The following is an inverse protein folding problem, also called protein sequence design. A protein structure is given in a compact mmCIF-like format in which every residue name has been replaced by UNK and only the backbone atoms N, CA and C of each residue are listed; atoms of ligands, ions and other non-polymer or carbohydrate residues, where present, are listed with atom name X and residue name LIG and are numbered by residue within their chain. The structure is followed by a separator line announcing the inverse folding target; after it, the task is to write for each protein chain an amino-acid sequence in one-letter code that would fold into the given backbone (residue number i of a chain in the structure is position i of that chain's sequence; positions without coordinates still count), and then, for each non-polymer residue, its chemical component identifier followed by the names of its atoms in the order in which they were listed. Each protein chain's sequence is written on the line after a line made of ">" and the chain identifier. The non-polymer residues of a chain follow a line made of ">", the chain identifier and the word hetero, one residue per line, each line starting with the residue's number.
data_IF_360401300754
#
_entry.id   IF_360401300754
#
_cell.length_a   1.000
_cell.length_b   1.000
_cell.length_c   1.000
_cell.angle_alpha   90.00
_cell.angle_beta   90.00
_cell.angle_gamma   90.00
#
_symmetry.space_group_name_H-M   'P 1'
#
loop_
_entity.id
_entity.type
_entity.pdbx_description
1 polymer ?
#
# COMPACT_ATOMS: atom_id res chain seq x y z
N UNK A 1 -36.02 -9.67 59.46
CA UNK A 1 -36.40 -8.64 58.51
C UNK A 1 -35.23 -7.83 58.36
N UNK A 2 -34.85 -7.49 56.77
CA UNK A 2 -33.86 -7.01 56.86
C UNK A 2 -32.55 -7.78 56.19
N UNK A 3 -33.01 -7.89 54.94
CA UNK A 3 -31.67 -8.49 54.08
C UNK A 3 -32.07 -7.88 52.55
N UNK A 4 -31.25 -6.88 52.08
CA UNK A 4 -31.49 -6.62 50.73
C UNK A 4 -30.16 -5.63 50.69
N UNK A 5 -29.48 -5.74 49.28
CA UNK A 5 -28.71 -4.86 48.85
C UNK A 5 -26.87 -4.81 49.06
N UNK A 6 -26.46 -5.94 48.27
CA UNK A 6 -25.18 -5.76 47.90
C UNK A 6 -24.69 -6.27 46.63
N UNK A 7 -25.44 -6.02 45.25
CA UNK A 7 -24.75 -6.62 44.11
C UNK A 7 -24.60 -5.50 43.24
N UNK A 8 -24.16 -4.49 42.99
CA UNK A 8 -24.37 -3.49 41.35
C UNK A 8 -22.84 -2.85 42.11
N UNK A 9 -21.64 -3.08 41.62
CA UNK A 9 -20.48 -2.05 41.68
C UNK A 9 -19.31 -3.11 41.05
N UNK A 10 -19.08 -4.15 40.08
CA UNK A 10 -18.11 -4.52 39.46
C UNK A 10 -17.96 -4.64 37.77
N UNK A 11 -18.87 -3.99 37.07
CA UNK A 11 -19.25 -3.79 35.87
C UNK A 11 -18.54 -2.69 34.55
N UNK A 12 -17.78 -1.49 35.66
CA UNK A 12 -17.62 -0.76 34.72
C UNK A 12 -16.37 -0.22 34.60
N UNK A 13 -15.74 -0.99 34.97
CA UNK A 13 -13.93 -0.69 35.05
C UNK A 13 -12.88 -1.43 34.05
N UNK A 14 -13.92 -2.14 33.16
CA UNK A 14 -13.21 -3.17 31.95
C UNK A 14 -13.18 -2.28 30.34
N UNK A 15 -14.40 -1.19 30.29
CA UNK A 15 -14.76 -0.35 29.05
C UNK A 15 -13.63 0.48 29.01
N UNK A 16 -12.86 0.82 30.18
CA UNK A 16 -11.94 1.82 29.69
C UNK A 16 -10.81 1.58 29.05
N UNK A 17 -9.62 0.37 29.17
CA UNK A 17 -9.21 -0.34 28.74
C UNK A 17 -8.39 -0.34 27.15
N UNK A 18 -9.24 -0.33 26.36
CA UNK A 18 -9.62 -0.91 25.18
C UNK A 18 -9.65 0.26 24.34
N UNK A 19 -10.29 1.67 24.71
CA UNK A 19 -10.26 2.93 24.03
C UNK A 19 -8.69 3.81 23.65
N UNK A 20 -7.81 3.73 24.97
CA UNK A 20 -6.85 3.60 24.97
C UNK A 20 -5.31 3.40 23.95
N UNK A 21 -5.47 1.78 24.22
CA UNK A 21 -4.47 0.89 23.24
C UNK A 21 -4.66 1.33 21.53
N UNK A 22 -6.34 2.04 21.21
CA UNK A 22 -6.74 1.98 19.95
C UNK A 22 -5.50 3.52 19.38
N UNK A 23 -5.64 4.80 20.35
CA UNK A 23 -5.65 6.33 20.21
C UNK A 23 -4.00 5.97 20.42
N UNK A 24 -3.11 5.38 21.23
CA UNK A 24 -2.26 5.28 20.85
C UNK A 24 -1.59 4.89 19.63
N UNK A 25 -2.15 3.96 18.96
CA UNK A 25 -1.28 4.01 17.33
C UNK A 25 -1.86 4.29 16.60
N UNK A 26 -2.54 4.90 16.18
CA UNK A 26 -2.93 5.57 15.23
C UNK A 26 -1.77 6.63 15.22
N UNK A 27 -1.70 7.67 16.45
CA UNK A 27 -0.53 8.59 16.58
C UNK A 27 0.87 8.06 16.06
N UNK A 28 0.76 6.35 15.99
CA UNK A 28 2.65 6.12 15.56
C UNK A 28 2.69 6.31 14.28
N UNK A 29 1.44 6.63 13.23
CA UNK A 29 1.68 7.05 11.62
C UNK A 29 1.90 8.63 11.88
N UNK A 30 1.44 9.20 12.79
CA UNK A 30 1.09 10.53 12.57
C UNK A 30 2.19 11.41 11.74
N UNK A 31 2.98 11.14 12.18
CA UNK A 31 4.56 11.90 11.69
C UNK A 31 4.78 11.63 10.11
N UNK A 32 4.02 10.14 10.05
CA UNK A 32 4.30 9.60 8.44
C UNK A 32 3.13 10.42 7.57
N UNK A 33 1.93 10.46 8.50
CA UNK A 33 0.53 11.30 7.67
C UNK A 33 1.12 12.78 7.42
N UNK A 34 1.46 13.02 8.07
CA UNK A 34 1.64 14.71 7.94
C UNK A 34 2.74 15.05 7.23
N UNK A 35 4.03 14.02 6.81
CA UNK A 35 4.63 14.11 6.33
C UNK A 35 4.13 13.95 3.98
N UNK A 36 3.39 13.39 4.20
CA UNK A 36 3.39 12.62 2.74
C UNK A 36 1.79 13.52 2.29
N UNK A 37 0.96 13.92 3.22
CA UNK A 37 0.04 15.16 3.41
C UNK A 37 0.49 16.43 2.47
N UNK A 38 1.29 16.76 3.18
CA UNK A 38 2.14 18.03 2.60
C UNK A 38 2.77 17.65 0.73
N UNK A 39 3.59 16.60 1.12
CA UNK A 39 4.38 16.62 -0.07
C UNK A 39 4.15 15.04 -0.94
N UNK A 40 3.06 14.71 -1.40
CA UNK A 40 2.42 13.55 -1.96
C UNK A 40 1.09 14.70 -2.85
N UNK A 41 0.95 14.83 -3.98
CA UNK A 41 -0.14 15.99 -4.50
C UNK A 41 -0.31 15.09 -5.50
N UNK A 42 -2.02 15.01 -6.02
CA UNK A 42 -2.83 14.00 -6.33
C UNK A 42 -2.56 14.76 -8.08
N UNK A 43 -2.40 14.01 -9.30
CA UNK A 43 -2.36 14.69 -10.54
C UNK A 43 -3.41 13.72 -11.32
N UNK A 44 -3.68 13.70 -12.50
CA UNK A 44 -4.55 13.29 -13.38
C UNK A 44 -5.78 12.67 -12.44
N UNK A 45 -6.26 13.81 -12.46
CA UNK A 45 -7.86 13.90 -11.74
C UNK A 45 -7.84 12.87 -10.44
N UNK A 46 -6.98 12.94 -9.74
CA UNK A 46 -6.64 12.35 -8.70
C UNK A 46 -6.33 10.47 -8.51
N UNK A 47 -6.29 10.27 -9.90
CA UNK A 47 -6.05 8.67 -9.97
C UNK A 47 -4.54 8.27 -9.65
N UNK A 48 -3.73 9.34 -10.36
CA UNK A 48 -2.39 9.22 -9.69
C UNK A 48 -1.64 10.41 -8.37
N UNK A 49 -0.35 9.98 -8.13
CA UNK A 49 0.16 10.82 -7.24
C UNK A 49 1.50 10.86 -7.83
N UNK A 50 2.39 12.55 -7.53
CA UNK A 50 3.32 12.92 -7.58
C UNK A 50 4.18 13.18 -5.99
N UNK A 51 5.28 12.87 -6.00
CA UNK A 51 6.00 12.86 -4.56
C UNK A 51 6.95 14.19 -4.77
N UNK A 52 6.93 15.20 -3.78
CA UNK A 52 8.00 16.45 -4.09
C UNK A 52 9.27 16.01 -2.96
N UNK A 53 9.89 14.37 -3.48
CA UNK A 53 11.03 14.10 -3.00
C UNK A 53 12.28 15.28 -2.91
N UNK A 54 12.05 16.17 -3.42
CA UNK A 54 13.42 17.35 -2.79
C UNK A 54 12.51 17.73 -1.22
N UNK A 55 11.37 18.15 -1.57
CA UNK A 55 10.83 18.76 -0.46
C UNK A 55 11.05 18.29 0.83
N UNK A 56 10.58 16.61 0.98
CA UNK A 56 11.05 15.61 2.13
C UNK A 56 12.21 15.26 2.12
N UNK A 57 13.29 15.37 1.40
CA UNK A 57 14.76 15.64 1.41
C UNK A 57 15.27 17.13 2.65
N UNK A 58 14.78 18.29 2.17
CA UNK A 58 14.56 18.81 3.46
C UNK A 58 14.04 18.84 4.81
N UNK A 59 13.24 18.45 4.63
CA UNK A 59 13.00 17.48 6.29
C UNK A 59 13.16 16.46 6.37
N UNK A 60 14.14 15.80 6.02
CA UNK A 60 14.24 14.40 6.20
C UNK A 60 14.62 13.94 7.52
N UNK A 61 15.20 14.63 8.45
CA UNK A 61 14.66 14.32 10.08
C UNK A 61 13.82 14.04 10.31
N UNK A 62 12.30 14.19 10.10
CA UNK A 62 10.60 14.14 10.13
C UNK A 62 10.49 12.24 9.61
N UNK A 63 11.29 12.35 8.52
CA UNK A 63 11.21 10.85 7.48
C UNK A 63 12.48 10.12 8.83
N UNK A 64 13.22 10.43 9.40
CA UNK A 64 14.07 9.46 9.89
C UNK A 64 13.85 9.29 10.84
N UNK A 65 12.88 10.28 12.00
CA UNK A 65 12.27 9.96 12.98
C UNK A 65 11.11 9.26 12.95
N UNK A 66 10.55 8.75 12.24
CA UNK A 66 9.06 8.05 11.87
C UNK A 66 9.90 6.63 11.50
N UNK A 67 11.05 6.46 10.54
CA UNK A 67 11.55 4.92 10.40
C UNK A 67 12.00 4.22 11.76
N UNK A 68 12.96 5.16 12.76
CA UNK A 68 13.23 4.83 13.99
C UNK A 68 11.85 4.34 15.01
N UNK A 69 11.01 4.82 14.93
CA UNK A 69 9.45 4.31 14.99
C UNK A 69 9.34 3.45 14.54
N UNK A 70 9.28 3.08 13.33
CA UNK A 70 8.79 1.89 12.75
C UNK A 70 9.97 0.64 13.50
N UNK A 71 11.41 1.19 13.89
CA UNK A 71 12.23 0.28 13.85
C UNK A 71 12.08 -0.54 15.21
N UNK A 72 11.43 0.30 16.19
CA UNK A 72 11.66 0.28 17.44
C UNK A 72 10.46 -1.22 17.65
N UNK A 73 9.45 -1.03 16.55
CA UNK A 73 8.87 -2.41 17.12
C UNK A 73 9.17 -3.30 16.78
N UNK A 74 9.04 -4.26 18.37
CA UNK A 74 9.66 -5.73 18.25
C UNK A 74 8.62 -7.19 17.28
N UNK A 75 9.34 -7.74 16.80
CA UNK A 75 8.23 -8.97 16.43
C UNK A 75 7.36 -9.48 17.22
N UNK A 76 7.44 -9.32 18.55
CA UNK A 76 6.47 -10.12 19.57
C UNK A 76 5.36 -8.67 19.57
N UNK A 77 5.47 -7.89 19.50
CA UNK A 77 4.68 -6.16 19.76
C UNK A 77 4.19 -6.58 18.75
N UNK A 78 4.02 -6.51 17.26
CA UNK A 78 3.60 -6.76 15.71
C UNK A 78 2.92 -7.88 15.94
N UNK A 79 3.48 -9.33 16.18
CA UNK A 79 2.43 -10.44 16.10
C UNK A 79 1.27 -10.71 16.97
N UNK A 80 1.09 -9.64 18.65
CA UNK A 80 0.57 -9.51 19.10
C UNK A 80 -0.80 -8.48 18.65
N UNK A 81 -0.78 -8.14 17.53
CA UNK A 81 -1.72 -7.02 16.99
C UNK A 81 -2.33 -7.56 16.16
N UNK A 82 -3.40 -7.19 15.95
CA UNK A 82 -5.11 -7.60 15.11
C UNK A 82 -4.65 -7.40 13.51
N UNK A 83 -4.91 -8.12 12.61
CA UNK A 83 -4.56 -8.71 11.53
C UNK A 83 -4.37 -7.06 10.65
N UNK A 84 -5.32 -6.48 10.86
CA UNK A 84 -5.55 -4.71 10.12
C UNK A 84 -4.09 -4.18 10.53
N UNK A 85 -4.08 -3.77 11.78
CA UNK A 85 -2.90 -3.45 12.50
C UNK A 85 -1.94 -3.74 11.70
N UNK A 86 -1.44 -4.97 11.86
CA UNK A 86 -0.57 -5.52 11.31
C UNK A 86 -0.12 -5.14 9.87
N UNK A 87 -1.03 -5.01 8.75
CA UNK A 87 -0.93 -4.91 7.56
C UNK A 87 -1.00 -3.37 7.52
N UNK A 88 -1.63 -2.64 7.84
CA UNK A 88 -1.54 -1.08 7.51
C UNK A 88 -0.26 -0.33 8.19
N UNK A 89 0.46 -0.78 8.94
CA UNK A 89 1.98 -1.47 9.79
C UNK A 89 3.35 -1.78 8.27
N UNK A 90 2.92 -2.80 7.76
CA UNK A 90 3.58 -3.08 6.80
C UNK A 90 3.47 -2.24 5.78
N UNK A 91 2.11 -1.83 5.15
CA UNK A 91 2.05 -1.08 3.77
C UNK A 91 2.74 0.22 4.27
N UNK A 92 2.64 0.83 5.47
CA UNK A 92 3.40 2.09 5.99
C UNK A 92 5.02 2.08 5.69
N UNK A 93 5.42 0.81 6.21
CA UNK A 93 6.60 0.75 6.85
C UNK A 93 7.21 0.67 4.99
N UNK A 94 6.88 -0.61 4.50
CA UNK A 94 7.36 -0.35 2.66
C UNK A 94 6.85 0.67 2.14
N UNK A 95 6.09 1.40 2.39
CA UNK A 95 6.15 3.17 1.03
C UNK A 95 6.73 4.28 1.60
N UNK A 96 7.01 3.91 3.29
CA UNK A 96 8.35 4.72 3.80
C UNK A 96 9.53 4.82 3.63
N UNK A 97 9.74 3.01 3.88
CA UNK A 97 11.05 2.94 3.20
C UNK A 97 11.45 2.84 1.75
N UNK A 98 10.50 2.87 0.54
CA UNK A 98 10.72 3.52 -0.52
C UNK A 98 11.29 4.58 -0.60
N UNK A 99 10.09 5.39 -0.06
CA UNK A 99 10.50 7.27 -0.24
C UNK A 99 11.75 7.73 0.56
N UNK A 100 12.13 6.64 1.25
CA UNK A 100 13.87 7.06 1.98
C UNK A 100 15.26 6.30 1.06
N UNK A 101 14.46 5.22 0.04
CA UNK A 101 15.48 4.97 -0.42
C UNK A 101 15.90 6.02 -1.91
N UNK A 102 14.91 6.72 -2.21
CA UNK A 102 15.01 7.75 -3.01
C UNK A 102 15.78 8.92 -2.20
N UNK A 103 14.79 9.17 -1.52
CA UNK A 103 15.44 10.62 -1.05
C UNK A 103 16.84 10.59 -0.40
N UNK A 104 17.25 9.77 0.29
CA UNK A 104 19.00 9.42 0.39
C UNK A 104 19.70 9.42 -0.92
N UNK A 105 18.94 9.12 -1.94
CA UNK A 105 20.02 9.00 -2.85
C UNK A 105 19.96 9.86 -3.91
N UNK A 106 18.82 10.53 -3.80
CA UNK A 106 18.52 11.63 -4.66
C UNK A 106 19.36 12.95 -4.44
N UNK A 107 20.24 13.51 -5.86
CA UNK A 107 21.46 14.18 -6.24
C UNK A 107 22.11 14.11 -5.68
N UNK A 108 22.71 12.73 -4.94
CA UNK A 108 24.00 12.31 -4.75
C UNK A 108 24.99 11.96 -5.44
N UNK A 109 26.56 12.20 -4.84
CA UNK A 109 27.24 11.83 -6.28
C UNK A 109 27.35 10.99 -6.62
N UNK A 110 26.63 9.46 -6.55
CA UNK A 110 26.25 8.49 -7.23
C UNK A 110 25.11 8.57 -8.26
N UNK A 111 23.87 9.01 -7.84
CA UNK A 111 22.79 9.17 -8.97
C UNK A 111 22.33 10.90 -9.06
N UNK A 112 23.41 11.88 -9.76
CA UNK A 112 23.23 13.33 -9.54
C UNK A 112 21.81 13.40 -10.24
N UNK A 113 21.59 12.37 -11.44
CA UNK A 113 20.16 12.74 -12.11
C UNK A 113 19.29 11.47 -11.53
N UNK A 114 19.11 10.87 -10.89
CA UNK A 114 17.99 10.01 -10.09
C UNK A 114 16.71 10.09 -11.51
N UNK A 115 16.61 8.81 -12.12
CA UNK A 115 15.03 8.97 -13.04
C UNK A 115 14.24 8.06 -12.46
N UNK A 116 14.69 6.92 -11.99
CA UNK A 116 14.15 5.61 -11.62
C UNK A 116 14.86 4.71 -10.56
N UNK A 117 13.82 4.43 -9.56
CA UNK A 117 14.46 3.70 -8.55
C UNK A 117 15.34 2.71 -9.13
N UNK A 118 14.90 2.06 -10.51
CA UNK A 118 16.07 0.86 -10.79
C UNK A 118 17.21 1.91 -10.92
N UNK A 119 17.93 2.81 -10.88
CA UNK A 119 19.04 3.38 -11.37
C UNK A 119 19.59 2.92 -9.55
N UNK A 120 19.00 2.64 -8.96
CA UNK A 120 19.79 2.26 -7.69
C UNK A 120 20.02 0.75 -7.37
N UNK A 121 19.97 0.01 -8.12
CA UNK A 121 20.06 -1.48 -8.70
C UNK A 121 21.34 -1.57 -9.39
N UNK A 122 21.68 -3.16 -9.75
CA UNK A 122 23.07 -2.97 -10.77
C UNK A 122 22.73 -4.15 -11.66
N UNK A 123 23.44 -4.74 -12.05
CA UNK A 123 23.31 -5.92 -13.14
C UNK A 123 22.90 -6.62 -12.25
N UNK A 124 23.43 -7.03 -10.95
CA UNK A 124 23.15 -8.62 -10.20
C UNK A 124 22.30 -8.29 -9.33
N UNK A 125 21.83 -6.98 -8.84
CA UNK A 125 21.13 -6.73 -7.39
C UNK A 125 19.93 -5.76 -8.15
N UNK A 126 18.54 -6.06 -7.71
CA UNK A 126 17.53 -5.37 -7.69
C UNK A 126 17.93 -4.38 -6.25
N UNK A 127 16.93 -3.19 -6.56
CA UNK A 127 17.30 -2.50 -5.51
C UNK A 127 15.98 -2.57 -4.61
N UNK A 128 15.15 -3.05 -4.74
CA UNK A 128 14.21 -4.07 -4.02
C UNK A 128 15.13 -5.16 -2.92
N UNK A 129 15.71 -6.17 -3.59
CA UNK A 129 16.17 -7.34 -2.94
C UNK A 129 17.37 -6.55 -2.07
N UNK A 130 17.61 -5.71 -2.24
CA UNK A 130 19.12 -4.95 -0.93
C UNK A 130 18.41 -5.23 0.48
N UNK A 131 18.81 -5.69 0.80
CA UNK A 131 18.81 -5.26 2.51
C UNK A 131 19.19 -4.37 3.13
N UNK A 132 18.65 -2.93 3.62
CA UNK A 132 19.08 -2.17 4.67
C UNK A 132 17.81 -1.89 5.20
N UNK A 133 16.93 -2.70 5.64
CA UNK A 133 15.73 -1.87 6.35
C UNK A 133 15.64 -2.78 7.63
N UNK A 134 15.74 -2.12 8.67
CA UNK A 134 15.75 -2.76 10.02
C UNK A 134 14.47 -2.89 10.50
N UNK A 135 13.77 -3.51 10.23
CA UNK A 135 12.24 -3.87 10.68
C UNK A 135 12.09 -5.21 11.68
N UNK A 136 11.37 -5.15 12.41
CA UNK A 136 11.11 -6.29 13.52
C UNK A 136 11.90 -6.91 13.82
N UNK A 137 12.98 -6.67 14.10
CA UNK A 137 14.39 -6.96 14.81
C UNK A 137 14.99 -7.58 14.15
N UNK A 138 15.12 -7.71 11.99
CA UNK A 138 15.69 -8.15 11.27
C UNK A 138 16.15 -7.09 10.49
N UNK A 139 17.21 -6.94 9.80
CA UNK A 139 17.84 -6.51 8.27
C UNK A 139 16.98 -7.18 7.16
N UNK A 140 15.64 -6.32 6.64
CA UNK A 140 15.01 -6.82 5.47
C UNK A 140 15.36 -6.09 4.21
N UNK A 141 14.47 -6.23 3.06
CA UNK A 141 14.69 -5.46 1.47
C UNK A 141 12.92 -5.50 1.43
N UNK A 142 12.99 -4.14 0.42
CA UNK A 142 11.70 -4.09 0.26
C UNK A 142 10.59 -5.16 -0.32
N UNK A 143 12.11 -6.07 -1.08
CA UNK A 143 11.00 -7.32 -1.44
C UNK A 143 10.29 -8.30 -0.57
N UNK A 144 11.22 -8.61 0.76
CA UNK A 144 10.94 -9.21 2.20
C UNK A 144 10.01 -8.65 2.87
N UNK A 145 9.40 -7.50 2.93
CA UNK A 145 7.98 -6.81 3.44
C UNK A 145 6.68 -7.39 2.48
N UNK A 146 7.27 -7.30 1.12
CA UNK A 146 6.05 -7.21 0.13
C UNK A 146 6.07 -8.67 -0.09
N UNK A 147 6.93 -9.49 -0.42
CA UNK A 147 6.80 -10.86 -1.13
C UNK A 147 6.92 -11.86 0.35
N UNK A 148 7.59 -11.75 1.55
CA UNK A 148 7.32 -11.97 2.66
C UNK A 148 6.74 -12.07 3.67
N UNK A 149 6.25 -11.02 4.56
CA UNK A 149 5.73 -10.83 5.34
C UNK A 149 4.22 -10.45 4.98
N UNK A 150 3.85 -9.53 3.96
CA UNK A 150 2.65 -9.56 3.18
C UNK A 150 2.16 -10.51 2.45
N UNK A 151 2.47 -11.05 1.06
CA UNK A 151 2.26 -11.68 0.53
C UNK A 151 2.47 -13.65 1.15
N UNK A 152 3.42 -13.31 1.30
CA UNK A 152 3.69 -14.68 1.38
C UNK A 152 3.48 -15.42 2.58
N UNK A 153 3.04 -14.32 4.02
CA UNK A 153 2.73 -14.90 5.06
C UNK A 153 1.79 -15.91 5.39
N UNK A 154 0.70 -15.92 4.63
CA UNK A 154 -0.56 -16.67 4.62
C UNK A 154 -1.60 -15.94 5.66
N UNK A 155 -1.19 -14.71 5.49
CA UNK A 155 -2.37 -13.75 7.02
C UNK A 155 -3.34 -12.78 6.46
N UNK A 156 -3.12 -12.55 5.05
CA UNK A 156 -3.73 -11.52 4.50
C UNK A 156 -3.70 -11.96 3.49
N UNK A 157 -5.21 -12.27 2.77
CA UNK A 157 -5.18 -12.79 1.72
C UNK A 157 -6.12 -12.04 0.55
N UNK A 158 -5.68 -10.53 0.57
CA UNK A 158 -6.01 -9.05 -0.07
C UNK A 158 -5.03 -8.77 -1.12
N UNK A 159 -5.47 -8.82 -2.43
CA UNK A 159 -4.64 -8.40 -3.62
C UNK A 159 -4.81 -7.33 -3.73
N UNK A 160 -5.86 -6.44 -2.64
CA UNK A 160 -5.50 -4.48 -2.98
C UNK A 160 -4.28 -4.14 -2.23
N UNK A 161 -3.61 -4.97 -2.01
CA UNK A 161 -2.41 -4.60 -0.93
C UNK A 161 -1.86 -4.14 -2.31
N UNK A 162 -1.26 -4.60 -3.81
CA UNK A 162 -1.17 -4.16 -4.74
C UNK A 162 -0.90 -2.77 -5.30
N UNK A 163 -2.23 -2.43 -4.84
CA UNK A 163 -2.72 -0.98 -5.16
C UNK A 163 -2.53 0.16 -4.16
N UNK A 164 -1.66 -0.50 -2.61
CA UNK A 164 -1.52 0.21 -1.58
C UNK A 164 0.01 0.61 -0.81
N UNK A 165 0.89 -0.29 -2.42
CA UNK A 165 2.48 -0.10 -1.59
C UNK A 165 2.75 0.12 -3.49
N UNK A 166 4.01 1.63 -3.10
CA UNK A 166 4.14 2.11 -4.09
C UNK A 166 5.82 2.48 -4.21
N UNK A 167 5.94 1.87 -5.27
CA UNK A 167 7.73 1.36 -5.91
C UNK A 167 8.26 2.50 -6.61
N UNK A 168 7.51 3.71 -6.03
CA UNK A 168 8.26 5.34 -6.99
C UNK A 168 8.52 5.01 -7.96
N UNK A 169 7.63 4.61 -8.59
CA UNK A 169 7.53 4.91 -10.35
C UNK A 169 6.07 5.55 -10.81
N UNK A 170 6.27 6.41 -12.22
CA UNK A 170 5.14 6.82 -12.63
C UNK A 170 4.06 5.66 -12.81
N UNK A 171 4.46 4.44 -12.85
CA UNK A 171 3.38 3.24 -13.27
C UNK A 171 2.79 2.46 -12.37
N UNK A 172 3.12 3.13 -10.90
CA UNK A 172 2.77 2.43 -9.70
C UNK A 172 1.24 2.84 -9.80
N UNK A 173 1.01 2.10 -8.46
CA UNK A 173 -1.08 2.81 -7.75
C UNK A 173 -0.07 4.22 -7.26
N UNK A 174 -1.11 5.20 -7.35
CA UNK A 174 -0.93 6.43 -6.16
C UNK A 174 -0.39 6.15 -4.88
N UNK A 175 1.02 6.83 -4.41
CA UNK A 175 1.19 6.59 -3.02
C UNK A 175 0.00 7.75 -2.31
N UNK A 176 -0.85 6.80 -1.61
CA UNK A 176 -1.81 7.29 -0.91
C UNK A 176 -1.39 8.91 0.19
N UNK A 177 -1.98 9.97 -0.10
CA UNK A 177 -1.58 10.99 1.04
C UNK A 177 -2.11 10.82 2.42
N UNK A 178 -2.71 9.90 2.68
CA UNK A 178 -2.66 9.53 4.16
C UNK A 178 -2.07 8.05 4.71
N UNK A 179 -1.93 8.35 5.59
CA UNK A 179 -1.00 7.03 6.55
C UNK A 179 -2.37 5.81 6.27
N UNK A 180 -1.80 4.64 6.23
CA UNK A 180 -2.54 3.44 6.40
C UNK A 180 -3.31 3.54 7.99
N UNK A 181 -3.81 3.15 8.54
CA UNK A 181 -4.72 2.75 9.66
C UNK A 181 -5.75 1.28 10.17
N UNK A 182 -5.53 0.84 11.02
CA UNK A 182 -6.03 -0.26 11.08
C UNK A 182 -7.65 -0.33 11.09
N UNK A 183 -8.25 1.22 11.65
CA UNK A 183 -10.10 1.66 11.68
C UNK A 183 -9.99 1.55 10.27
N UNK A 184 -9.46 2.32 9.03
CA UNK A 184 -9.97 2.63 8.15
C UNK A 184 -9.34 1.61 6.69
N UNK A 185 -8.62 0.54 7.44
CA UNK A 185 -7.62 -0.02 6.39
C UNK A 185 -8.33 -0.43 5.46
N UNK A 186 -9.77 -1.08 5.68
CA UNK A 186 -10.86 -1.62 4.55
C UNK A 186 -11.23 -0.52 3.63
N UNK A 187 -11.94 0.31 3.79
CA UNK A 187 -11.95 1.53 3.39
C UNK A 187 -10.71 2.46 2.31
N UNK A 188 -9.68 2.21 2.81
CA UNK A 188 -8.66 3.05 2.28
C UNK A 188 -7.92 1.60 1.01
N UNK A 189 -7.96 0.58 1.21
CA UNK A 189 -7.69 -0.30 -0.11
C UNK A 189 -8.70 -0.54 -0.50
N UNK A 190 -10.08 -0.28 -0.51
CA UNK A 190 -11.12 -0.19 -1.52
C UNK A 190 -11.02 1.20 -2.49
N UNK A 191 -10.65 2.09 -1.83
CA UNK A 191 -10.65 3.79 -2.13
C UNK A 191 -9.29 3.63 -3.51
N UNK A 192 -7.84 2.86 -2.91
CA UNK A 192 -7.00 2.77 -3.71
C UNK A 192 -7.19 2.04 -4.66
N UNK A 193 -7.94 1.13 -4.67
CA UNK A 193 -8.31 -0.53 -5.76
C UNK A 193 -9.25 0.49 -6.92
N UNK A 194 -10.02 1.29 -6.65
CA UNK A 194 -11.09 1.99 -7.69
C UNK A 194 -10.31 3.20 -8.26
N UNK A 195 -9.66 4.11 -7.26
CA UNK A 195 -8.38 4.75 -7.52
C UNK A 195 -7.95 4.42 -8.72
N UNK A 196 -6.99 3.19 -8.82
CA UNK A 196 -6.04 2.54 -9.74
C UNK A 196 -6.86 2.56 -11.11
N UNK A 197 -7.74 1.31 -10.46
CA UNK A 197 -8.76 1.22 -11.51
C UNK A 197 -9.30 1.68 -12.23
N UNK A 198 -10.05 3.20 -11.86
CA UNK A 198 -10.69 4.30 -12.71
C UNK A 198 -9.49 5.08 -13.69
N UNK A 199 -8.36 4.78 -13.33
CA UNK A 199 -6.92 5.67 -14.17
C UNK A 199 -6.91 4.87 -16.15
N UNK A 200 -7.70 5.46 -17.07
CA UNK A 200 -7.54 4.91 -17.67
C UNK A 200 -6.43 5.28 -18.76
N UNK A 201 -5.02 5.80 -18.17
CA UNK A 201 -3.77 5.63 -18.67
C UNK A 201 -3.31 4.29 -18.36
N UNK A 202 -3.69 3.49 -17.39
CA UNK A 202 -3.66 2.28 -16.88
C UNK A 202 -4.84 0.94 -17.32
N UNK A 203 -5.48 1.24 -17.18
CA UNK A 203 -6.91 0.27 -17.15
C UNK A 203 -7.78 1.11 -18.63
N UNK A 204 -8.31 0.37 -19.31
CA UNK A 204 -8.91 0.93 -20.14
C UNK A 204 -10.16 -0.42 -20.94
N UNK A 205 -10.65 -0.07 -21.22
CA UNK A 205 -12.16 -0.97 -21.92
C UNK A 205 -12.04 -0.44 -23.42
N UNK A 206 -12.02 -1.14 -23.93
CA UNK A 206 -12.10 -0.93 -25.72
C UNK A 206 -12.24 -2.06 -26.51
N UNK A 207 -13.69 -1.88 -26.96
CA UNK A 207 -14.55 -3.17 -27.84
C UNK A 207 -14.43 -4.25 -27.18
N UNK A 208 -14.33 -5.17 -27.51
CA UNK A 208 -13.78 -6.51 -26.71
C UNK A 208 -12.31 -6.83 -26.09
N UNK A 209 -11.89 -5.73 -25.72
CA UNK A 209 -10.27 -5.43 -25.46
C UNK A 209 -9.93 -4.93 -23.99
N UNK A 210 -9.78 -5.26 -23.20
CA UNK A 210 -10.10 -4.93 -21.50
C UNK A 210 -7.70 -4.90 -21.60
N UNK A 211 -7.30 -3.43 -21.52
CA UNK A 211 -5.90 -3.10 -21.64
C UNK A 211 -5.70 -2.95 -20.53
N UNK A 212 -4.92 -3.62 -19.00
CA UNK A 212 -4.69 -3.73 -18.09
C UNK A 212 -2.90 -3.53 -17.44
N UNK A 213 -3.20 -2.49 -16.76
CA UNK A 213 -1.78 -2.73 -15.54
C UNK A 213 -0.97 -3.81 -15.44
N UNK A 214 0.05 -3.79 -16.17
CA UNK A 214 1.28 -4.97 -15.99
C UNK A 214 1.42 -5.53 -14.21
N UNK A 215 1.04 -4.87 -13.52
CA UNK A 215 0.86 -5.29 -12.02
C UNK A 215 -0.11 -6.35 -12.45
N UNK A 216 -0.98 -6.86 -13.28
CA UNK A 216 -1.78 -7.51 -12.59
C UNK A 216 -1.19 -9.04 -13.95
N UNK A 217 -0.25 -8.48 -14.39
CA UNK A 217 0.19 -10.24 -15.01
C UNK A 217 1.49 -10.23 -14.45
N UNK A 218 2.02 -9.46 -13.12
CA UNK A 218 3.35 -10.05 -12.50
C UNK A 218 2.44 -10.58 -10.82
N UNK A 219 1.14 -10.36 -10.85
CA UNK A 219 0.62 -10.41 -9.23
C UNK A 219 -0.60 -11.70 -9.67
N UNK A 220 -0.83 -11.74 -11.01
CA UNK A 220 -1.85 -12.50 -11.42
C UNK A 220 -2.76 -13.45 -10.44
N UNK A 221 -1.35 -14.49 -9.92
CA UNK A 221 -1.99 -15.49 -8.93
C UNK A 221 -2.69 -14.57 -8.10
N UNK A 222 -2.36 -13.67 -7.16
CA UNK A 222 -2.95 -12.67 -6.35
C UNK A 222 -4.40 -12.45 -6.33
N UNK A 223 -4.51 -12.33 -7.19
CA UNK A 223 -5.95 -11.97 -7.71
C UNK A 223 -6.73 -12.97 -7.83
N UNK A 224 -6.53 -14.79 -8.16
CA UNK A 224 -7.05 -15.46 -8.48
C UNK A 224 -7.35 -16.59 -7.23
N UNK A 225 -6.95 -16.18 -5.87
CA UNK A 225 -6.40 -16.85 -4.85
C UNK A 225 -8.06 -16.91 -3.88
N UNK A 226 -9.61 -16.47 -4.27
CA UNK A 226 -10.68 -16.67 -3.65
C UNK A 226 -10.59 -15.64 -2.85
N UNK A 227 -10.53 -14.15 -3.11
CA UNK A 227 -10.39 -12.84 -2.59
C UNK A 227 -11.97 -12.01 -2.84
N UNK A 228 -12.57 -12.34 -2.02
CA UNK A 228 -14.67 -11.69 -2.22
C UNK A 228 -14.66 -12.91 -3.24
N UNK A 229 -14.87 -14.21 -2.87
CA UNK A 229 -15.00 -15.66 -3.83
C UNK A 229 -14.32 -15.34 -5.08
N UNK A 230 -13.44 -14.30 -6.15
CA UNK A 230 -12.97 -13.97 -6.69
C UNK A 230 -11.96 -15.17 -6.98
N UNK A 231 -11.84 -16.14 -8.18
CA UNK A 231 -11.00 -17.17 -8.56
C UNK A 231 -10.12 -16.99 -9.68
N UNK A 232 -10.69 -15.86 -10.83
CA UNK A 232 -9.88 -15.38 -11.90
C UNK A 232 -9.90 -13.96 -11.78
N UNK A 233 -8.95 -13.27 -12.35
CA UNK A 233 -8.45 -11.87 -12.95
C UNK A 233 -10.04 -11.40 -13.38
N UNK A 234 -10.79 -12.29 -14.57
CA UNK A 234 -12.11 -11.08 -14.79
C UNK A 234 -13.03 -11.36 -14.04
N UNK A 235 -13.07 -12.26 -12.89
CA UNK A 235 -14.02 -12.25 -11.69
C UNK A 235 -13.61 -11.22 -10.86
N UNK A 236 -12.29 -11.00 -9.98
CA UNK A 236 -11.72 -9.63 -9.72
C UNK A 236 -12.07 -8.51 -10.32
N UNK A 237 -12.08 -8.25 -11.87
CA UNK A 237 -12.27 -7.18 -12.70
C UNK A 237 -13.73 -6.60 -12.39
N UNK A 238 -14.33 -7.76 -12.54
CA UNK A 238 -16.30 -7.91 -12.61
C UNK A 238 -17.04 -7.13 -11.05
N UNK A 239 -15.42 -6.59 -10.04
CA UNK A 239 -16.46 -6.34 -8.55
C UNK A 239 -16.15 -4.41 -8.81
N UNK A 240 -15.96 -4.30 -9.91
CA UNK A 240 -15.05 -2.83 -10.26
C UNK A 240 -15.55 -2.36 -11.60
N UNK A 241 -16.85 -2.46 -12.12
CA UNK A 241 -17.77 -2.25 -13.15
C UNK A 241 -16.96 -0.78 -13.69
N UNK A 242 -17.98 0.00 -12.23
CA UNK A 242 -18.29 1.72 -12.49
C UNK A 242 -16.41 2.05 -12.83
N UNK A 243 -15.68 1.01 -11.99
CA UNK A 243 -14.34 2.31 -12.48
C UNK A 243 -13.70 2.00 -13.40
N UNK A 244 -13.62 0.99 -14.17
CA UNK A 244 -13.49 0.43 -15.16
C UNK A 244 -14.12 0.88 -16.11
N UNK A 245 -15.32 1.71 -16.06
CA UNK A 245 -16.19 1.77 -17.15
C UNK A 245 -16.58 1.10 -18.22
N UNK A 246 -16.97 -0.14 -17.49
CA UNK A 246 -17.38 -1.78 -18.70
C UNK A 246 -19.05 -1.26 -18.90
N UNK A 247 -19.46 -1.40 -20.30
CA UNK A 247 -20.60 -1.37 -20.50
C UNK A 247 -20.70 -3.19 -19.98
N UNK A 248 -22.28 -3.21 -20.20
CA UNK A 248 -22.91 -4.45 -19.90
C UNK A 248 -22.89 -5.77 -20.86
N UNK A 249 -22.17 -5.20 -22.25
CA UNK A 249 -21.90 -6.44 -22.62
C UNK A 249 -20.09 -6.38 -22.49
N UNK A 250 -19.17 -5.69 -22.00
CA UNK A 250 -18.02 -5.96 -21.56
C UNK A 250 -18.05 -6.49 -20.47
N UNK A 251 -19.24 -6.18 -19.37
CA UNK A 251 -19.31 -7.13 -18.25
C UNK A 251 -19.56 -8.50 -18.52
N UNK A 252 -20.55 -8.90 -19.88
CA UNK A 252 -20.82 -10.17 -19.94
C UNK A 252 -19.90 -10.72 -20.72
N UNK A 253 -18.70 -10.22 -21.63
CA UNK A 253 -17.90 -11.24 -22.62
C UNK A 253 -16.70 -11.10 -21.15
N UNK A 254 -16.51 -10.42 -20.00
CA UNK A 254 -15.39 -10.69 -18.63
C UNK A 254 -15.72 -12.27 -18.46
N UNK A 255 -17.67 -11.86 -17.97
CA UNK A 255 -18.02 -13.19 -17.03
C UNK A 255 -17.77 -14.62 -17.96
N UNK A 256 -17.93 -14.36 -19.48
CA UNK A 256 -18.07 -15.57 -20.21
C UNK A 256 -16.56 -16.02 -20.50
N UNK A 257 -15.53 -15.22 -19.72
CA UNK A 257 -14.11 -15.49 -20.53
C UNK A 257 -13.72 -15.21 -21.89
N UNK A 258 -14.76 -14.11 -22.82
CA UNK A 258 -14.42 -13.63 -23.78
C UNK A 258 -14.10 -12.02 -24.51
N UNK A 259 -13.19 -11.51 -23.27
CA UNK A 259 -12.77 -10.73 -23.26
C UNK A 259 -11.54 -10.82 -23.68
N UNK A 260 -10.65 -9.91 -24.56
CA UNK A 260 -8.88 -10.02 -24.90
C UNK A 260 -8.42 -9.44 -23.32
N UNK A 261 -7.87 -9.82 -22.90
CA UNK A 261 -7.11 -9.13 -21.71
C UNK A 261 -5.59 -8.55 -22.38
N UNK A 262 -5.09 -7.50 -22.68
CA UNK A 262 -3.62 -6.99 -22.61
C UNK A 262 -2.96 -6.36 -21.83
N UNK A 263 -1.76 -7.00 -21.61
CA UNK A 263 -0.98 -5.59 -20.57
C UNK A 263 -0.34 -4.62 -21.06
N UNK A 264 -0.40 -3.73 -20.42
CA UNK A 264 0.21 -2.21 -21.24
C UNK A 264 1.42 -2.28 -20.18
N UNK A 265 2.47 -1.77 -21.26
CA UNK A 265 3.97 -1.16 -20.75
C UNK A 265 4.32 -0.67 -19.66
N UNK A 266 5.16 -1.40 -18.40
CA UNK A 266 4.94 -0.06 -17.18
C UNK A 266 5.87 0.81 -17.20
N UNK A 267 5.52 1.86 -17.09
CA UNK A 267 6.34 3.24 -16.46
C UNK A 267 7.04 3.27 -15.61
N UNK A 268 8.72 2.99 -15.28
CA UNK A 268 9.82 2.98 -14.64
C UNK A 268 10.42 4.22 -14.22
N UNK A 269 9.92 5.68 -14.86
CA UNK A 269 10.20 7.12 -14.21
C UNK A 269 9.62 7.27 -12.93
N UNK A 270 10.25 8.08 -12.21
CA UNK A 270 10.24 8.10 -11.01
C UNK A 270 9.04 9.01 -10.98
N UNK A 271 8.33 8.61 -10.03
CA UNK A 271 6.76 10.10 -10.06
C UNK A 271 7.09 11.08 -9.15
N UNK A 272 8.35 11.46 -9.26
CA UNK A 272 8.69 12.86 -8.40
C UNK A 272 7.58 13.67 -9.38
N UNK A 273 7.48 14.96 -8.22
CA UNK A 273 6.63 15.98 -8.85
C UNK A 273 7.76 17.13 -9.31
N UNK A 274 7.95 17.49 -10.66
CA UNK A 274 8.54 18.50 -11.87
C UNK A 274 7.82 20.03 -11.36
#
# INVERSE_FOLDING_TARGET
>A
MFKSSLNVLLCSAILLVTSFASNAQDSMHNSWNDLITKNVLAINNGHSTAVDYAAIKQQHGKLTSYLDVLTAVSQSTFDAWEKPKQLAFLINAYNAWTVELIVSNLASDKHPDLKSIKDLGSFFSSPWSKAFIPLLGKTRSLDDIEHKLIRGSGRYNDPRIHFAVNCASIGCPALREEAYTADKLEAQLQEQTVRFLSDTTRNIAKGDTLSISSIFKWYGDDFEKGFRDTNTLGEFMLQYPKALKLTLEQQTMLKNGEMNIKFLDYNWELNAHR
#
